data_IF_965634440946
#
_entry.id   IF_965634440946
#
_cell.length_a   1.000
_cell.length_b   1.000
_cell.length_c   1.000
_cell.angle_alpha   90.00
_cell.angle_beta   90.00
_cell.angle_gamma   90.00
#
_symmetry.space_group_name_H-M   'P 1'
#
loop_
_entity.id
_entity.type
_entity.pdbx_description
1 polymer ?
#
# COMPACT_ATOMS: atom_id res chain seq x y z
N UNK A 1 13.02 8.68 -7.11
CA UNK A 1 12.48 8.35 -5.82
C UNK A 1 13.31 8.67 -4.56
N UNK A 2 12.42 8.65 -3.43
CA UNK A 2 13.52 8.70 -2.68
C UNK A 2 14.09 7.30 -2.21
N UNK A 3 15.42 7.62 -1.51
CA UNK A 3 16.50 6.13 -1.00
C UNK A 3 15.55 5.20 -0.18
N UNK A 4 15.97 4.15 -0.23
CA UNK A 4 15.35 3.12 1.06
C UNK A 4 15.62 3.54 2.40
N UNK A 5 16.90 4.34 2.63
CA UNK A 5 16.78 4.33 4.15
C UNK A 5 16.50 5.59 4.65
N UNK A 6 16.48 6.72 3.69
CA UNK A 6 15.39 7.59 4.26
C UNK A 6 14.10 7.22 4.32
N UNK A 7 13.15 5.85 3.26
CA UNK A 7 11.78 5.92 3.77
C UNK A 7 12.21 5.24 4.53
N UNK A 8 12.68 4.06 5.08
CA UNK A 8 12.76 3.23 6.57
C UNK A 8 12.96 3.58 7.15
N UNK A 9 13.54 5.24 7.95
CA UNK A 9 14.02 5.56 8.97
C UNK A 9 12.52 6.41 9.16
N UNK A 10 12.29 7.31 8.16
CA UNK A 10 11.18 8.20 8.28
C UNK A 10 9.86 7.57 8.99
N UNK A 11 9.95 6.26 8.11
CA UNK A 11 8.59 5.30 8.96
C UNK A 11 8.58 4.75 10.22
N UNK A 12 10.06 4.41 10.85
CA UNK A 12 10.41 4.01 11.81
C UNK A 12 9.72 5.06 12.95
N UNK A 13 10.15 6.52 12.80
CA UNK A 13 10.19 7.56 13.42
C UNK A 13 8.55 7.98 13.81
N UNK A 14 7.68 7.78 12.49
CA UNK A 14 5.87 7.91 12.53
C UNK A 14 5.38 6.68 13.01
N UNK A 15 5.87 6.04 12.97
CA UNK A 15 5.33 4.58 13.44
C UNK A 15 4.19 4.29 14.46
N UNK A 16 4.50 5.51 15.92
CA UNK A 16 3.53 5.14 16.87
C UNK A 16 2.42 6.00 16.19
N UNK A 17 2.46 6.71 15.53
CA UNK A 17 0.49 7.47 15.33
C UNK A 17 0.90 7.34 13.81
N UNK A 18 1.07 6.31 12.97
CA UNK A 18 0.56 6.12 11.98
C UNK A 18 -0.75 6.09 11.86
N UNK A 19 -1.32 5.45 12.25
CA UNK A 19 -2.63 4.89 12.18
C UNK A 19 -3.42 5.92 12.46
N UNK A 20 -3.49 6.47 13.45
CA UNK A 20 -4.22 7.60 13.86
C UNK A 20 -4.03 8.73 12.86
N UNK A 21 -3.08 9.13 12.37
CA UNK A 21 -2.99 9.94 11.15
C UNK A 21 -3.64 9.30 10.00
N UNK A 22 -3.60 8.18 9.31
CA UNK A 22 -4.36 7.74 8.57
C UNK A 22 -5.78 8.16 8.63
N UNK A 23 -6.09 7.58 9.40
CA UNK A 23 -8.03 7.55 9.78
C UNK A 23 -8.02 9.13 9.98
N UNK A 24 -7.36 9.76 10.54
CA UNK A 24 -7.58 11.44 10.90
C UNK A 24 -7.85 12.15 9.52
N UNK A 25 -6.68 11.96 8.98
CA UNK A 25 -5.90 12.58 7.42
C UNK A 25 -7.02 12.03 6.21
N UNK A 26 -7.53 10.62 6.19
CA UNK A 26 -8.54 10.44 5.10
C UNK A 26 -10.04 10.37 5.71
N UNK A 27 -10.54 11.30 6.47
CA UNK A 27 -11.87 11.56 7.21
C UNK A 27 -12.15 10.09 7.36
N UNK A 28 -11.35 9.47 7.64
CA UNK A 28 -11.90 7.73 7.74
C UNK A 28 -12.35 7.30 6.39
N UNK A 29 -11.76 7.93 5.26
CA UNK A 29 -12.30 7.35 3.77
C UNK A 29 -11.45 5.93 3.60
N UNK A 30 -9.95 6.21 4.41
CA UNK A 30 -9.00 5.06 4.11
C UNK A 30 -9.51 3.83 3.87
N UNK A 31 -10.41 3.16 5.16
CA UNK A 31 -11.33 2.40 5.67
C UNK A 31 -12.28 1.43 4.90
N UNK A 32 -13.15 2.52 3.70
CA UNK A 32 -13.89 2.29 2.79
C UNK A 32 -12.89 2.26 1.68
N UNK A 33 -12.07 2.39 1.31
CA UNK A 33 -11.26 2.34 -0.04
C UNK A 33 -10.23 0.91 0.12
N UNK A 34 -9.92 0.34 1.66
CA UNK A 34 -8.99 -0.57 1.88
C UNK A 34 -10.19 -1.80 1.71
N UNK A 35 -11.46 -1.72 2.26
CA UNK A 35 -12.45 -2.59 1.94
C UNK A 35 -12.48 -3.21 0.42
N UNK A 36 -12.70 -2.12 -0.50
CA UNK A 36 -12.74 -2.57 -1.74
C UNK A 36 -11.68 -3.21 -2.43
N UNK A 37 -10.29 -2.70 -1.65
CA UNK A 37 -9.29 -3.77 -2.51
C UNK A 37 -9.85 -4.67 -1.91
N UNK A 38 -9.79 -5.45 -0.44
CA UNK A 38 -9.98 -6.38 -0.01
C UNK A 38 -11.08 -7.44 -0.69
N UNK A 39 -12.03 -6.61 -1.15
CA UNK A 39 -13.45 -7.28 -1.87
C UNK A 39 -12.45 -8.06 -3.13
N UNK A 40 -11.19 -6.95 -3.81
CA UNK A 40 -10.61 -7.53 -5.20
C UNK A 40 -9.72 -8.66 -4.88
N UNK A 41 -9.35 -8.26 -3.59
CA UNK A 41 -8.14 -9.55 -3.11
C UNK A 41 -8.52 -11.10 -3.26
N UNK A 42 -9.28 -10.95 -2.00
CA UNK A 42 -10.26 -12.04 -1.55
C UNK A 42 -11.63 -12.17 -2.23
N UNK A 43 -11.52 -12.60 -3.53
CA UNK A 43 -12.75 -12.57 -4.70
C UNK A 43 -13.33 -14.03 -4.64
N UNK A 44 -12.76 -14.84 -3.76
CA UNK A 44 -13.06 -16.64 -4.05
C UNK A 44 -13.01 -16.86 -2.39
N UNK A 45 -13.56 -18.18 -1.72
CA UNK A 45 -13.91 -18.51 -0.51
C UNK A 45 -12.87 -19.94 -0.76
N UNK A 46 -12.09 -19.72 -1.95
CA UNK A 46 -10.90 -20.90 -1.65
C UNK A 46 -9.60 -20.33 -0.77
N UNK A 47 -9.23 -21.35 0.17
CA UNK A 47 -8.00 -21.19 0.08
C UNK A 47 -6.80 -20.00 -0.45
N UNK A 48 -5.96 -19.28 -0.02
CA UNK A 48 -5.21 -18.43 -1.05
C UNK A 48 -3.86 -18.02 -0.08
N UNK A 49 -2.93 -18.07 -0.30
CA UNK A 49 -1.91 -17.36 0.15
C UNK A 49 -1.39 -16.30 -0.62
N UNK A 50 -1.25 -15.31 0.22
CA UNK A 50 -1.27 -14.11 -0.13
C UNK A 50 -0.57 -13.17 0.27
N UNK A 51 0.50 -12.14 -0.42
CA UNK A 51 1.67 -11.08 -0.15
C UNK A 51 1.30 -9.88 0.13
N UNK A 52 1.31 -9.39 1.23
CA UNK A 52 1.16 -8.14 1.64
C UNK A 52 2.42 -7.35 1.85
N UNK A 53 3.20 -6.55 0.28
CA UNK A 53 3.81 -5.74 0.12
C UNK A 53 3.88 -3.94 1.39
N UNK A 54 4.92 -4.10 1.68
CA UNK A 54 4.78 -2.47 2.48
C UNK A 54 3.61 -2.81 3.34
N UNK A 55 3.18 -3.74 4.42
CA UNK A 55 2.11 -4.05 5.10
C UNK A 55 2.02 -3.33 6.46
N UNK A 56 3.19 -2.46 6.59
CA UNK A 56 3.73 -1.28 7.74
C UNK A 56 3.10 -1.97 8.97
N UNK A 57 1.55 -1.30 9.23
CA UNK A 57 1.36 -1.83 10.83
C UNK A 57 0.28 -2.96 10.73
N UNK A 58 0.43 -3.19 9.33
CA UNK A 58 -0.74 -4.57 9.46
C UNK A 58 -2.38 -4.42 9.47
N UNK A 59 -2.99 -2.89 9.02
CA UNK A 59 -4.43 -2.82 8.92
C UNK A 59 -4.71 -3.40 7.34
N UNK A 60 -3.85 -3.69 6.69
CA UNK A 60 -4.35 -3.67 5.38
C UNK A 60 -4.28 -5.91 5.64
N UNK A 61 -3.43 -6.06 5.72
CA UNK A 61 -3.44 -7.48 5.98
C UNK A 61 -4.28 -7.93 7.10
N UNK A 62 -4.67 -7.67 7.86
CA UNK A 62 -5.62 -8.04 8.80
C UNK A 62 -6.69 -7.95 8.32
N UNK A 63 -7.12 -6.73 7.65
CA UNK A 63 -8.66 -6.54 7.00
C UNK A 63 -8.48 -7.86 5.65
N UNK A 64 -7.69 -7.83 5.27
CA UNK A 64 -7.17 -9.20 3.74
C UNK A 64 -7.62 -10.74 4.37
N UNK A 65 -7.05 -11.17 5.48
CA UNK A 65 -7.25 -12.00 6.14
C UNK A 65 -8.48 -12.59 7.11
N UNK A 66 -9.44 -11.76 7.69
CA UNK A 66 -10.65 -11.47 8.07
C UNK A 66 -11.59 -12.20 7.12
N UNK A 67 -11.29 -11.58 6.01
CA UNK A 67 -12.17 -11.64 4.35
C UNK A 67 -11.97 -13.02 3.53
N UNK A 68 -10.82 -13.35 3.48
CA UNK A 68 -9.81 -14.31 2.38
C UNK A 68 -11.02 -15.89 3.13
N UNK A 69 -11.11 -16.80 2.35
CA UNK A 69 -11.57 -17.83 2.53
C UNK A 69 -10.97 -18.83 3.43
N UNK A 70 -11.49 -19.54 4.36
CA UNK A 70 -10.95 -20.21 5.69
C UNK A 70 -9.73 -21.53 5.22
N UNK A 71 -8.54 -21.26 5.87
CA UNK A 71 -6.87 -21.75 5.55
C UNK A 71 -6.34 -20.70 4.88
N UNK A 72 -6.58 -19.55 4.36
CA UNK A 72 -5.76 -18.48 3.39
C UNK A 72 -4.41 -18.17 4.70
N UNK A 73 -3.68 -17.81 4.01
CA UNK A 73 -2.53 -17.48 4.95
C UNK A 73 -2.14 -15.86 4.44
N UNK A 74 -1.66 -15.09 5.29
CA UNK A 74 -1.03 -13.73 4.65
C UNK A 74 0.39 -13.47 5.06
N UNK A 75 1.33 -13.20 4.17
CA UNK A 75 2.50 -12.95 4.73
C UNK A 75 2.66 -11.57 4.21
N UNK A 76 3.10 -10.76 5.62
CA UNK A 76 3.03 -9.01 5.10
C UNK A 76 4.92 -8.50 5.35
N UNK A 77 5.14 -8.13 4.27
CA UNK A 77 6.29 -7.83 4.50
C UNK A 77 6.83 -5.78 4.58
N UNK A 78 7.47 -5.41 4.99
CA UNK A 78 8.01 -4.23 5.25
C UNK A 78 9.34 -3.63 5.54
N UNK A 79 10.02 -2.59 5.33
CA UNK A 79 11.40 -2.22 5.55
C UNK A 79 11.56 -1.52 7.01
N UNK A 80 10.43 -1.51 7.39
CA UNK A 80 10.23 -0.63 8.41
C UNK A 80 10.21 -1.65 9.55
N UNK A 81 10.92 -1.66 10.49
CA UNK A 81 10.81 -2.44 11.99
C UNK A 81 10.04 -1.94 13.00
N UNK A 82 10.10 -0.68 13.11
CA UNK A 82 9.06 -0.01 14.02
C UNK A 82 7.61 -0.16 13.91
N UNK A 83 7.38 -0.44 12.58
CA UNK A 83 6.05 -0.39 11.52
C UNK A 83 5.80 -1.73 11.81
N UNK A 84 6.43 -3.07 11.44
CA UNK A 84 6.26 -4.47 12.02
C UNK A 84 5.94 -4.72 12.90
N UNK A 85 6.57 -4.11 14.06
CA UNK A 85 6.40 -4.25 15.88
C UNK A 85 4.95 -4.16 16.19
N UNK A 86 4.42 -2.91 15.52
CA UNK A 86 3.21 -2.51 16.08
C UNK A 86 2.61 -3.26 15.06
N UNK A 87 2.62 -3.74 14.17
CA UNK A 87 1.81 -4.96 13.43
C UNK A 87 1.91 -6.34 14.08
N UNK A 88 2.59 -6.85 14.28
CA UNK A 88 3.13 -8.25 15.41
C UNK A 88 1.73 -7.96 16.40
N UNK A 89 2.05 -6.83 17.50
CA UNK A 89 1.12 -6.85 18.61
C UNK A 89 -0.33 -6.54 17.77
N UNK A 90 -0.68 -6.54 16.73
CA UNK A 90 -2.24 -5.65 16.28
C UNK A 90 -2.48 -7.44 15.95
N UNK A 91 -1.47 -8.31 15.00
CA UNK A 91 -1.85 -9.57 14.82
C UNK A 91 -2.38 -10.37 15.70
N UNK A 92 -1.30 -10.50 17.04
CA UNK A 92 -1.45 -11.11 17.94
C UNK A 92 -2.28 -11.18 19.17
N UNK A 93 -3.17 -10.22 18.73
CA UNK A 93 -4.79 -9.93 19.24
C UNK A 93 -6.10 -10.68 18.65
N UNK A 94 -5.76 -11.42 17.12
CA UNK A 94 -6.71 -11.42 15.87
C UNK A 94 -6.95 -13.07 15.79
N UNK A 95 -5.69 -13.60 16.39
CA UNK A 95 -6.47 -15.26 15.72
C UNK A 95 -6.07 -15.62 14.57
N UNK A 96 -5.70 -14.33 13.60
CA UNK A 96 -5.73 -15.12 12.19
C UNK A 96 -3.99 -15.06 11.85
N UNK A 97 -4.11 -16.26 10.79
CA UNK A 97 -2.62 -16.46 10.38
C UNK A 97 -2.33 -15.63 9.18
N UNK A 98 -1.54 -14.77 10.10
CA UNK A 98 -0.71 -13.19 9.67
C UNK A 98 1.07 -13.74 9.86
N UNK A 99 1.35 -13.40 9.13
CA UNK A 99 3.75 -13.88 9.14
C UNK A 99 3.52 -12.33 8.99
N UNK A 100 4.39 -11.85 9.83
CA UNK A 100 5.18 -10.46 9.52
C UNK A 100 6.53 -10.36 9.65
N UNK A 101 7.07 -10.07 8.50
CA UNK A 101 8.62 -10.24 8.75
C UNK A 101 8.97 -9.23 7.91
N UNK A 102 10.35 -8.33 7.91
CA UNK A 102 11.35 -7.44 7.02
C UNK A 102 11.22 -8.34 5.55
N UNK A 103 11.36 -6.67 4.82
CA UNK A 103 11.71 -7.55 3.27
C UNK A 103 11.48 -6.35 2.36
N UNK A 104 12.36 -6.39 1.67
CA UNK A 104 12.51 -5.27 0.31
C UNK A 104 11.74 -5.57 -0.83
N UNK A 105 10.20 -4.44 -0.99
CA UNK A 105 9.66 -4.68 -2.40
C UNK A 105 10.61 -5.05 -3.83
N UNK A 106 11.52 -4.43 -3.52
CA UNK A 106 12.76 -4.39 -4.66
C UNK A 106 13.66 -5.77 -4.66
N UNK A 107 13.53 -6.58 -3.64
CA UNK A 107 14.35 -7.88 -3.73
C UNK A 107 13.67 -8.69 -2.94
N UNK A 108 12.33 -9.36 -3.52
CA UNK A 108 11.62 -10.67 -2.41
C UNK A 108 12.38 -11.65 -2.37
N UNK A 109 12.34 -12.10 -1.32
CA UNK A 109 13.26 -13.33 -0.88
C UNK A 109 12.23 -14.60 -0.53
N UNK A 110 11.33 -14.72 -1.89
CA UNK A 110 10.24 -15.79 -2.54
C UNK A 110 10.64 -15.89 -3.77
N UNK A 111 10.19 -17.85 -3.54
CA UNK A 111 10.48 -17.96 -5.24
C UNK A 111 9.28 -17.69 -6.23
N UNK A 112 9.75 -18.08 -7.40
CA UNK A 112 8.42 -17.66 -8.73
C UNK A 112 7.42 -18.06 -8.54
N UNK A 113 6.59 -17.96 -9.01
CA UNK A 113 5.20 -18.28 -8.83
C UNK A 113 4.74 -19.04 -7.28
N UNK A 114 5.12 -18.24 -5.89
CA UNK A 114 4.34 -18.64 -4.61
C UNK A 114 3.13 -18.31 -4.32
N UNK A 115 2.73 -17.01 -5.02
CA UNK A 115 1.48 -15.95 -4.10
C UNK A 115 0.07 -16.33 -5.09
N UNK A 116 -0.70 -16.64 -4.56
CA UNK A 116 -2.05 -16.55 -5.14
C UNK A 116 -2.59 -15.13 -5.49
N UNK A 117 -2.24 -14.00 -4.74
CA UNK A 117 -2.61 -12.54 -4.60
C UNK A 117 -1.03 -12.17 -3.97
N UNK A 118 -1.15 -10.95 -4.51
CA UNK A 118 -0.36 -9.68 -3.97
C UNK A 118 -1.13 -8.45 -3.88
N UNK A 119 -0.40 -7.62 -2.77
CA UNK A 119 -1.15 -6.75 -2.69
C UNK A 119 -0.28 -5.42 -2.01
N UNK A 120 -0.47 -4.11 -2.21
CA UNK A 120 0.25 -3.18 -1.54
C UNK A 120 -0.63 -2.27 -1.17
N UNK A 121 -0.44 -1.63 -0.11
CA UNK A 121 -1.73 -0.46 0.49
C UNK A 121 -1.12 0.79 0.64
N UNK A 122 -0.87 2.05 -0.50
CA UNK A 122 0.22 3.05 0.42
C UNK A 122 1.38 3.13 0.35
N UNK A 123 2.00 2.01 -0.52
CA UNK A 123 3.72 1.75 0.12
C UNK A 123 4.27 2.10 -1.68
N UNK A 124 3.57 1.90 -2.76
CA UNK A 124 3.98 1.81 -3.96
C UNK A 124 5.40 3.12 -4.49
N UNK A 125 4.29 4.14 -4.14
CA UNK A 125 5.40 5.85 -4.39
C UNK A 125 6.36 5.67 -3.70
N UNK A 126 6.64 4.61 -2.93
CA UNK A 126 8.03 5.12 -1.76
C UNK A 126 9.16 4.14 -2.16
N UNK A 127 8.89 3.15 -3.65
CA UNK A 127 9.91 2.20 -4.10
C UNK A 127 10.86 3.36 -4.38
N UNK A 128 12.22 3.08 -4.36
CA UNK A 128 13.46 3.70 -4.90
C UNK A 128 13.11 3.48 -6.62
N UNK A 129 13.13 2.29 -6.52
CA UNK A 129 12.80 1.39 -8.44
C UNK A 129 11.55 1.12 -8.35
N UNK A 130 10.77 1.68 -8.98
CA UNK A 130 9.13 1.30 -9.00
C UNK A 130 8.93 0.50 -10.10
N UNK A 131 9.77 0.44 -10.90
CA UNK A 131 10.12 -0.65 -12.57
C UNK A 131 10.99 -2.13 -11.44
N UNK A 132 11.09 -2.24 -10.78
CA UNK A 132 12.03 -3.55 -10.32
C UNK A 132 10.65 -3.77 -8.88
N UNK A 133 10.41 -3.08 -8.55
CA UNK A 133 9.31 -3.41 -7.18
C UNK A 133 8.04 -4.33 -8.26
N UNK A 134 7.71 -3.51 -9.31
CA UNK A 134 6.62 -4.18 -10.20
C UNK A 134 6.72 -5.73 -10.81
N UNK A 135 7.95 -5.43 -11.28
CA UNK A 135 8.90 -6.74 -11.79
C UNK A 135 9.21 -8.00 -10.55
N UNK A 136 9.22 -8.05 -9.45
CA UNK A 136 9.09 -8.56 -8.41
C UNK A 136 7.97 -9.45 -7.81
N UNK A 137 7.03 -8.09 -7.70
CA UNK A 137 5.93 -8.47 -7.75
C UNK A 137 5.05 -9.43 -8.61
N UNK A 138 5.14 -9.10 -9.99
CA UNK A 138 5.13 -9.94 -10.75
C UNK A 138 5.48 -11.45 -10.98
N UNK A 139 6.94 -11.45 -10.71
CA UNK A 139 7.81 -12.87 -10.13
C UNK A 139 6.94 -13.84 -9.83
N UNK A 140 6.63 -13.27 -8.33
CA UNK A 140 6.63 -14.02 -7.17
C UNK A 140 4.76 -14.44 -7.27
N UNK A 141 3.88 -13.70 -8.11
CA UNK A 141 2.08 -14.07 -8.60
C UNK A 141 2.78 -15.68 -9.07
N UNK A 142 1.91 -16.14 -8.95
CA UNK A 142 1.52 -17.28 -9.73
C UNK A 142 0.48 -17.18 -11.32
N UNK A 143 1.09 -18.01 -12.11
CA UNK A 143 0.14 -17.89 -13.66
C UNK A 143 -1.50 -17.89 -12.88
N UNK A 144 -2.38 -16.61 -13.78
CA UNK A 144 -3.40 -16.40 -13.24
C UNK A 144 -3.62 -15.72 -11.62
N UNK A 145 -2.26 -15.48 -11.27
CA UNK A 145 -2.40 -14.81 -9.72
C UNK A 145 -3.00 -13.38 -10.37
N UNK A 146 -3.25 -12.53 -9.16
CA UNK A 146 -3.79 -10.94 -9.27
C UNK A 146 -2.63 -10.00 -8.10
N UNK A 147 -2.27 -9.26 -8.91
CA UNK A 147 -1.76 -7.94 -7.68
C UNK A 147 -3.06 -7.14 -7.81
N UNK A 148 -3.07 -6.15 -6.85
CA UNK A 148 -4.12 -5.43 -6.33
C UNK A 148 -3.35 -4.12 -5.51
N UNK A 149 -2.92 -3.05 -6.26
CA UNK A 149 -2.37 -1.90 -5.83
C UNK A 149 -3.56 -0.70 -5.24
N UNK A 150 -3.33 -0.28 -4.23
CA UNK A 150 -4.35 1.03 -3.59
C UNK A 150 -3.19 2.11 -2.97
N UNK A 151 -3.44 3.20 -3.86
CA UNK A 151 -2.67 4.59 -3.72
C UNK A 151 -3.10 5.47 -3.73
N UNK A 152 -2.29 6.56 -3.11
CA UNK A 152 -2.98 8.26 -3.10
C UNK A 152 -2.43 8.83 -4.24
N UNK A 153 -3.32 9.13 -5.08
CA UNK A 153 -3.19 9.88 -6.18
C UNK A 153 -3.78 11.41 -6.19
N UNK A 154 -3.46 12.10 -7.32
CA UNK A 154 -3.80 13.95 -7.48
C UNK A 154 -5.19 13.49 -8.38
N UNK A 155 -6.04 14.52 -8.08
CA UNK A 155 -7.57 14.89 -9.13
C UNK A 155 -7.09 15.68 -9.93
N UNK A 156 -7.36 15.30 -11.22
CA UNK A 156 -6.90 15.66 -12.18
C UNK A 156 -8.16 16.94 -12.28
N UNK A 157 -9.29 17.02 -11.89
CA UNK A 157 -9.97 18.04 -12.06
C UNK A 157 -9.67 19.69 -11.68
N UNK A 158 -8.79 20.85 -12.72
CA UNK A 158 -8.35 21.61 -11.56
C UNK A 158 -9.06 22.39 -10.70
N UNK A 159 -10.01 22.50 -10.22
CA UNK A 159 -10.67 23.16 -9.17
C UNK A 159 -11.10 22.30 -7.93
N UNK A 160 -10.63 20.78 -8.11
CA UNK A 160 -10.88 20.17 -7.37
C UNK A 160 -9.23 19.62 -6.41
N UNK A 161 -8.06 20.04 -7.62
CA UNK A 161 -6.71 19.76 -7.18
C UNK A 161 -6.09 20.58 -6.93
N UNK A 162 -6.44 22.22 -6.67
CA UNK A 162 -6.43 23.20 -6.32
C UNK A 162 -6.47 23.20 -4.76
N UNK A 163 -7.92 22.92 -4.45
CA UNK A 163 -8.50 22.55 -2.70
C UNK A 163 -7.48 21.37 -2.51
N UNK A 164 -7.20 20.48 -3.16
CA UNK A 164 -6.76 18.98 -2.55
C UNK A 164 -5.17 19.89 -2.10
N UNK A 165 -4.80 20.74 -2.63
CA UNK A 165 -3.18 21.36 -2.75
C UNK A 165 -2.94 21.74 -1.41
N UNK A 166 -3.97 22.95 -1.27
CA UNK A 166 -3.93 23.41 -0.15
C UNK A 166 -3.91 22.76 1.23
N UNK A 167 -4.72 21.29 0.98
CA UNK A 167 -5.33 20.45 2.13
C UNK A 167 -3.74 20.02 2.26
N UNK A 168 -3.53 19.25 1.32
CA UNK A 168 -2.07 17.87 1.33
C UNK A 168 -1.59 19.21 1.95
N UNK A 169 -0.74 20.20 1.46
CA UNK A 169 0.16 21.13 1.99
C UNK A 169 1.04 22.12 2.95
N UNK A 170 -0.45 21.95 3.58
CA UNK A 170 -1.08 23.20 4.53
C UNK A 170 -1.44 22.66 5.85
N UNK A 171 -2.83 22.15 5.26
CA UNK A 171 -3.06 21.13 6.49
C UNK A 171 -2.81 19.57 6.97
N UNK A 172 -2.52 18.75 6.40
CA UNK A 172 -1.67 17.87 6.41
C UNK A 172 -0.47 17.55 7.05
N UNK A 173 0.41 18.36 7.23
CA UNK A 173 2.10 18.64 7.49
C UNK A 173 1.00 19.26 9.19
N UNK A 174 0.56 19.63 9.57
CA UNK A 174 -0.18 20.35 11.03
C UNK A 174 -1.16 19.15 11.78
N UNK A 175 -1.82 18.77 11.15
CA UNK A 175 -2.19 17.25 11.65
C UNK A 175 -1.07 16.47 11.82
N UNK A 176 0.16 16.00 11.17
CA UNK A 176 0.64 14.91 10.73
C UNK A 176 2.04 15.61 12.44
N UNK A 177 2.02 16.15 12.45
CA UNK A 177 3.31 17.30 14.00
C UNK A 177 2.04 17.07 15.05
N UNK A 178 1.13 17.22 14.42
CA UNK A 178 0.07 17.34 15.85
C UNK A 178 -0.10 16.01 16.48
N UNK A 179 0.13 14.77 15.49
CA UNK A 179 -0.33 13.16 15.73
C UNK A 179 0.87 12.62 16.28
N UNK A 180 1.96 12.67 15.85
CA UNK A 180 3.60 11.94 15.71
C UNK A 180 4.41 12.79 15.85
N UNK A 181 4.39 14.47 16.41
CA UNK A 181 5.58 15.18 17.05
C UNK A 181 6.52 15.77 15.80
N UNK A 182 6.68 14.45 14.47
CA UNK A 182 7.67 14.68 13.16
C UNK A 182 6.84 15.56 11.75
N UNK A 183 6.76 16.59 11.89
CA UNK A 183 6.18 17.24 10.89
C UNK A 183 6.90 17.44 9.48
N UNK A 184 7.87 17.02 9.57
CA UNK A 184 8.83 16.86 8.27
C UNK A 184 8.30 15.89 7.35
N UNK A 185 8.00 14.53 8.19
CA UNK A 185 7.51 13.27 7.21
C UNK A 185 6.30 13.30 6.52
N UNK A 186 5.58 14.30 7.09
CA UNK A 186 4.57 14.69 6.57
C UNK A 186 4.54 15.99 5.42
N UNK A 187 5.38 16.82 5.61
CA UNK A 187 5.72 17.51 4.20
C UNK A 187 6.23 16.21 2.48
N UNK A 188 7.34 15.00 3.10
CA UNK A 188 7.06 14.22 2.25
C UNK A 188 6.03 13.36 1.39
N UNK A 189 4.53 13.91 2.23
CA UNK A 189 3.68 13.16 1.62
C UNK A 189 2.91 13.24 0.17
N UNK A 190 3.03 15.03 0.80
CA UNK A 190 2.31 15.37 -0.99
C UNK A 190 3.58 15.46 -1.82
N UNK A 191 4.31 15.39 -1.73
CA UNK A 191 5.78 15.37 -2.74
C UNK A 191 5.15 13.92 -3.11
N UNK A 192 5.39 13.19 -2.44
CA UNK A 192 5.27 11.34 -2.87
C UNK A 192 4.09 11.39 -3.65
N UNK A 193 3.59 12.01 -3.55
CA UNK A 193 1.76 11.70 -4.30
C UNK A 193 1.76 12.47 -5.55
N UNK A 194 2.58 14.08 -5.42
CA UNK A 194 2.85 14.14 -6.83
C UNK A 194 3.72 13.80 -7.87
N UNK A 195 4.78 12.93 -7.79
CA UNK A 195 5.57 12.55 -7.85
C UNK A 195 4.97 10.82 -8.43
N UNK A 196 4.47 10.10 -7.86
CA UNK A 196 3.14 9.23 -8.27
C UNK A 196 2.72 9.06 -9.96
N UNK A 197 3.27 7.97 -10.59
CA UNK A 197 2.74 8.72 -12.09
C UNK A 197 0.69 8.16 -11.93
N UNK A 198 -0.10 9.18 -12.52
CA UNK A 198 -0.89 9.25 -13.02
C UNK A 198 -0.97 7.59 -13.90
N UNK A 199 -2.47 7.20 -13.93
CA UNK A 199 -3.33 5.87 -14.66
C UNK A 199 -2.28 5.66 -15.45
N UNK A 200 -2.43 7.08 -16.91
CA UNK A 200 -1.71 6.70 -18.22
C UNK A 200 -0.57 6.16 -18.36
N UNK A 201 0.20 6.50 -17.61
CA UNK A 201 1.53 5.96 -17.25
C UNK A 201 1.87 4.66 -16.61
N UNK A 202 1.31 4.65 -15.32
CA UNK A 202 1.53 3.91 -14.48
C UNK A 202 0.82 2.00 -15.04
N UNK A 203 -0.40 2.12 -15.82
CA UNK A 203 -0.75 1.21 -16.08
C UNK A 203 -0.02 0.33 -17.65
N UNK A 204 0.77 1.78 -18.38
CA UNK A 204 1.96 0.82 -19.51
C UNK A 204 3.05 0.33 -18.30
N UNK A 205 3.28 0.89 -17.20
CA UNK A 205 4.46 0.17 -16.71
C UNK A 205 3.70 -1.33 -15.63
N UNK A 206 3.11 -1.38 -15.27
CA UNK A 206 2.33 -2.58 -15.49
C UNK A 206 2.39 -3.49 -16.66
N UNK A 207 2.27 -3.37 -17.43
CA UNK A 207 2.13 -4.33 -18.36
C UNK A 207 3.42 -4.02 -19.36
N UNK A 208 4.45 -3.95 -18.82
CA UNK A 208 5.84 -3.56 -19.15
C UNK A 208 6.68 -4.26 -17.68
N UNK A 209 6.20 -4.84 -16.92
CA UNK A 209 6.49 -5.20 -16.40
C UNK A 209 6.09 -6.95 -16.18
N UNK A 210 5.21 -7.02 -16.92
CA UNK A 210 4.71 -8.15 -17.81
C UNK A 210 3.43 -8.55 -17.57
N UNK A 211 2.42 -7.84 -16.61
CA UNK A 211 1.18 -8.06 -16.31
C UNK A 211 0.20 -8.00 -17.66
N UNK A 212 -0.63 -9.06 -18.01
CA UNK A 212 -1.53 -9.17 -18.88
C UNK A 212 -2.71 -8.51 -19.28
N UNK A 213 -3.04 -8.25 -17.77
CA UNK A 213 -4.39 -6.83 -17.36
C UNK A 213 -4.16 -6.26 -16.63
N UNK A 214 -4.33 -5.36 -16.30
CA UNK A 214 -4.21 -3.70 -16.42
C UNK A 214 -5.30 -2.78 -16.25
N UNK A 215 -6.20 -2.45 -15.30
CA UNK A 215 -7.48 -1.70 -14.83
C UNK A 215 -7.32 -0.81 -13.50
N UNK A 216 -8.07 0.50 -13.48
CA UNK A 216 -8.20 1.16 -12.20
C UNK A 216 -9.35 1.49 -11.98
N UNK A 217 -9.71 2.33 -10.75
CA UNK A 217 -11.14 2.29 -10.13
C UNK A 217 -10.24 3.42 -8.86
N UNK A 218 -10.49 4.69 -9.47
CA UNK A 218 -10.69 5.80 -8.42
C UNK A 218 -11.69 5.88 -7.68
N UNK A 219 -11.36 6.99 -6.46
CA UNK A 219 -12.05 6.91 -5.40
C UNK A 219 -11.86 8.53 -4.87
N UNK A 220 -13.07 9.15 -4.52
CA UNK A 220 -12.81 10.54 -3.76
C UNK A 220 -11.90 11.63 -4.98
N UNK A 221 -12.71 11.74 -5.92
CA UNK A 221 -12.44 12.47 -6.99
C UNK A 221 -11.10 12.21 -8.16
N UNK A 222 -10.14 10.77 -7.38
CA UNK A 222 -9.08 10.53 -8.03
C UNK A 222 -7.97 11.15 -6.52
N UNK A 223 -8.62 11.18 -5.85
CA UNK A 223 -7.47 11.53 -4.59
C UNK A 223 -6.73 10.05 -4.00
N UNK A 224 -7.42 8.84 -4.46
CA UNK A 224 -6.56 7.64 -4.16
C UNK A 224 -7.22 6.56 -5.40
N UNK A 225 -6.42 5.28 -5.23
CA UNK A 225 -6.57 4.44 -6.95
C UNK A 225 -6.50 3.60 -6.69
N UNK A 226 -7.13 2.55 -6.88
CA UNK A 226 -7.24 0.85 -7.10
C UNK A 226 -6.80 0.53 -8.24
N UNK A 227 -5.37 -0.11 -8.41
CA UNK A 227 -5.24 -1.07 -9.17
C UNK A 227 -5.37 -2.11 -9.21
N UNK A 228 -5.94 -3.06 -10.67
CA UNK A 228 -6.54 -4.70 -10.63
C UNK A 228 -5.29 -5.27 -11.67
N UNK A 229 -4.22 -6.36 -11.96
CA UNK A 229 -3.40 -6.61 -12.54
C UNK A 229 -3.71 -8.35 -12.55
N UNK A 230 -3.35 -8.95 -13.44
CA UNK A 230 -3.56 -10.24 -13.27
C UNK A 230 -2.24 -10.92 -14.01
N UNK A 231 -1.28 -11.61 -13.43
CA UNK A 231 -0.08 -12.31 -14.36
C UNK A 231 -0.74 -13.30 -15.69
#
# INVERSE_FOLDING_TARGET
>A
MPQKETIRNLFNDIAPGYDRFNHVSSFQADGKWRRRAVESIADTDAPLLILDVATGTADFAIDIARRAGAGSKVIGIDLSQGMLDIGREKVAKTGLDIVLQPGDAESLEFPDNSFDRVSVAFGVRNFENLEKGLKEMMRVLKPGGKLVILELSYPKNPAIRWFYKIYAFKILPIIGKSLTGNGQAFRYLPDSILKFPLPERFIPMLTKAGFSTAGHRQFLFGTCRMYTSTK
#
